data_IF_687106548442
#
_entry.id   IF_687106548442
#
_cell.length_a   1.000
_cell.length_b   1.000
_cell.length_c   1.000
_cell.angle_alpha   90.00
_cell.angle_beta   90.00
_cell.angle_gamma   90.00
#
_symmetry.space_group_name_H-M   'P 1'
#
loop_
_entity.id
_entity.type
_entity.pdbx_description
1 polymer ?
#
# COMPACT_ATOMS: atom_id res chain seq x y z
N UNK A 1 0.78 -8.74 7.97
CA UNK A 1 0.13 -7.45 7.68
C UNK A 1 -0.30 -7.09 6.37
N UNK A 2 0.90 -7.92 5.20
CA UNK A 2 0.69 -7.59 4.22
C UNK A 2 0.74 -8.86 4.00
N UNK A 3 -0.95 -9.69 3.17
CA UNK A 3 -0.83 -10.69 2.31
C UNK A 3 -1.90 -11.10 1.62
N UNK A 4 -2.00 -11.80 0.52
CA UNK A 4 -3.22 -11.83 -0.22
C UNK A 4 -3.87 -12.67 0.21
N UNK A 5 -5.10 -12.40 0.65
CA UNK A 5 -6.10 -13.77 1.19
C UNK A 5 -6.48 -14.63 0.32
N UNK A 6 -6.13 -15.84 1.04
CA UNK A 6 -6.54 -17.00 0.54
C UNK A 6 -5.33 -17.81 -0.35
N UNK A 7 -3.97 -16.70 -0.45
CA UNK A 7 -2.67 -17.67 -1.49
C UNK A 7 -2.11 -17.21 -0.05
N UNK A 8 -1.40 -16.69 0.20
CA UNK A 8 -0.06 -16.62 1.04
C UNK A 8 -0.30 -16.14 2.93
N UNK A 9 -1.88 -15.85 2.62
CA UNK A 9 -2.01 -16.07 4.21
C UNK A 9 -3.50 -16.54 4.62
N UNK A 10 -4.55 -16.67 5.45
CA UNK A 10 -5.38 -16.67 5.69
C UNK A 10 -6.88 -16.10 5.06
N UNK A 11 -7.58 -16.77 4.82
CA UNK A 11 -8.71 -16.68 3.85
C UNK A 11 -9.40 -15.86 4.25
N UNK A 12 -9.56 -15.62 5.96
CA UNK A 12 -10.34 -14.25 6.39
C UNK A 12 -9.24 -13.63 6.70
N UNK A 13 -9.46 -12.27 7.07
CA UNK A 13 -8.72 -10.91 7.53
C UNK A 13 -8.64 -10.23 6.14
N UNK A 14 -8.14 -8.33 6.87
CA UNK A 14 -8.39 -7.02 6.33
C UNK A 14 -6.83 -6.88 6.12
N UNK A 15 -6.08 -6.91 5.43
CA UNK A 15 -4.52 -6.96 5.50
C UNK A 15 -4.45 -5.09 4.99
N UNK A 16 -3.68 -4.97 5.13
CA UNK A 16 -3.22 -3.18 4.91
C UNK A 16 -3.36 -2.67 3.69
N UNK A 17 -4.02 -1.51 3.44
CA UNK A 17 -4.73 -0.96 2.01
C UNK A 17 -3.64 -1.28 0.65
N UNK A 18 -2.30 -1.20 0.49
CA UNK A 18 -1.74 -1.70 -0.58
C UNK A 18 -2.05 -3.21 -0.71
N UNK A 19 -1.78 -4.00 0.17
CA UNK A 19 -2.20 -5.82 -0.39
C UNK A 19 -4.04 -5.63 -0.64
N UNK A 20 -4.77 -4.91 0.21
CA UNK A 20 -6.09 -5.12 -0.35
C UNK A 20 -6.40 -4.56 -1.79
N UNK A 21 -5.82 -3.79 -2.34
CA UNK A 21 -5.72 -3.15 -3.27
C UNK A 21 -5.37 -4.20 -4.28
N UNK A 22 -3.86 -4.29 -3.81
CA UNK A 22 -3.25 -5.86 -4.94
C UNK A 22 -3.92 -6.61 -5.42
N UNK A 23 -4.67 -7.26 -4.12
CA UNK A 23 -6.22 -8.37 -4.57
C UNK A 23 -7.09 -7.85 -4.94
N UNK A 24 -7.51 -6.89 -5.58
CA UNK A 24 -8.62 -6.38 -5.91
C UNK A 24 -8.30 -6.49 -7.67
N UNK A 25 -7.03 -5.90 -7.33
CA UNK A 25 -6.38 -5.61 -9.00
C UNK A 25 -6.06 -7.20 -9.61
N UNK A 26 -5.72 -8.29 -9.01
CA UNK A 26 -5.24 -9.35 -9.41
C UNK A 26 -6.12 -10.23 -9.69
N UNK A 27 -7.40 -9.54 -9.30
CA UNK A 27 -8.81 -10.79 -8.89
C UNK A 27 -9.62 -10.03 -9.98
N UNK A 28 -9.18 -8.95 -10.57
CA UNK A 28 -10.34 -8.08 -11.49
C UNK A 28 -11.73 -7.21 -11.18
N UNK A 29 -11.53 -6.92 -9.38
CA UNK A 29 -12.35 -6.42 -9.07
C UNK A 29 -11.99 -4.95 -8.34
N UNK A 30 -13.33 -4.48 -8.15
CA UNK A 30 -13.19 -2.90 -8.10
C UNK A 30 -12.36 -2.79 -6.54
N UNK A 31 -11.50 -1.62 -6.19
CA UNK A 31 -11.04 -1.45 -5.25
C UNK A 31 -11.81 -0.74 -4.05
N UNK A 32 -11.94 -1.54 -3.23
CA UNK A 32 -12.89 -0.64 -2.19
C UNK A 32 -12.48 0.68 -0.91
N UNK A 33 -13.45 1.61 -1.06
CA UNK A 33 -12.91 2.94 -0.69
C UNK A 33 -13.97 2.88 0.18
N UNK A 34 -12.83 2.94 1.62
CA UNK A 34 -13.71 3.16 3.20
C UNK A 34 -13.96 4.64 2.91
N UNK A 35 -15.27 4.75 3.52
CA UNK A 35 -16.21 6.00 3.43
C UNK A 35 -15.29 7.23 2.43
N UNK A 36 -15.73 6.71 1.56
CA UNK A 36 -14.70 7.42 0.28
C UNK A 36 -13.98 7.53 -0.14
N UNK A 37 -12.65 7.42 0.60
CA UNK A 37 -11.21 7.33 0.63
C UNK A 37 -10.89 8.42 0.59
N UNK A 38 -11.20 9.18 1.74
CA UNK A 38 -10.68 11.12 1.89
C UNK A 38 -9.61 10.81 2.32
N UNK A 39 -9.25 9.90 3.43
CA UNK A 39 -8.16 10.17 4.60
C UNK A 39 -6.90 10.01 4.07
N UNK A 40 -5.70 10.66 3.79
CA UNK A 40 -4.69 11.15 3.71
C UNK A 40 -3.24 10.17 3.93
N UNK A 41 -2.48 9.96 3.15
CA UNK A 41 -1.38 9.06 3.88
C UNK A 41 -0.27 9.32 2.85
N UNK A 42 0.87 9.30 3.84
CA UNK A 42 2.47 9.52 3.03
C UNK A 42 2.95 8.50 2.73
N UNK A 43 3.50 7.63 1.53
CA UNK A 43 4.13 6.54 1.49
C UNK A 43 5.23 6.47 1.39
N UNK A 44 6.27 5.49 1.75
CA UNK A 44 7.62 5.71 1.31
C UNK A 44 7.81 4.41 1.17
N UNK A 45 8.80 4.19 0.06
CA UNK A 45 9.63 2.99 -0.71
C UNK A 45 10.28 2.30 0.23
N UNK A 46 10.02 0.86 0.38
CA UNK A 46 10.81 0.48 1.70
C UNK A 46 12.32 0.59 1.72
N UNK A 47 12.74 0.80 0.11
CA UNK A 47 14.46 0.75 0.18
C UNK A 47 14.87 1.72 0.75
N UNK A 48 13.77 2.90 0.73
CA UNK A 48 14.63 4.21 1.31
C UNK A 48 14.17 4.26 2.87
N UNK A 49 13.54 3.50 3.02
CA UNK A 49 12.87 3.26 4.82
C UNK A 49 14.27 2.63 5.81
N UNK A 50 14.07 1.58 4.44
CA UNK A 50 15.86 0.61 5.34
C UNK A 50 17.08 1.60 4.78
N UNK A 51 16.80 1.96 4.65
CA UNK A 51 18.57 3.14 4.25
C UNK A 51 18.52 4.32 5.56
N UNK A 52 17.38 4.40 6.17
CA UNK A 52 16.83 5.11 7.23
C UNK A 52 17.33 4.47 8.66
N UNK A 53 16.86 3.14 8.37
CA UNK A 53 17.28 2.18 9.62
C UNK A 53 18.70 1.91 9.80
N UNK A 54 19.50 1.53 8.87
CA UNK A 54 20.55 1.41 8.84
C UNK A 54 21.49 2.76 9.05
N UNK A 55 21.46 3.87 9.10
CA UNK A 55 21.69 4.87 9.27
C UNK A 55 21.63 5.20 10.52
N UNK A 56 20.61 4.48 11.47
CA UNK A 56 20.30 4.76 12.91
C UNK A 56 21.16 3.51 13.21
N UNK A 57 21.25 2.03 12.55
CA UNK A 57 22.48 1.45 13.36
C UNK A 57 23.88 1.74 13.47
N UNK A 58 23.88 2.05 12.40
CA UNK A 58 25.85 2.58 12.16
C UNK A 58 26.33 4.25 12.55
N UNK A 59 25.31 4.73 13.37
CA UNK A 59 25.47 6.06 13.72
C UNK A 59 24.84 6.35 15.28
N UNK A 60 25.10 5.28 15.83
CA UNK A 60 24.51 5.22 17.49
C UNK A 60 24.88 6.66 18.51
N UNK A 61 25.78 7.47 18.01
CA UNK A 61 26.05 8.39 18.74
C UNK A 61 24.89 9.49 18.30
N UNK A 62 24.69 9.39 17.38
CA UNK A 62 23.70 10.44 16.98
C UNK A 62 22.16 9.92 16.51
N UNK A 63 21.70 8.61 16.91
CA UNK A 63 20.40 7.95 16.90
C UNK A 63 20.23 7.30 18.08
N UNK A 64 21.23 7.52 19.19
CA UNK A 64 20.76 7.06 20.80
C UNK A 64 19.83 8.33 21.39
N UNK A 65 18.44 8.06 22.13
CA UNK A 65 17.87 8.79 23.16
C UNK A 65 16.22 10.13 21.74
N UNK A 66 16.65 9.49 20.59
CA UNK A 66 15.78 10.05 19.58
C UNK A 66 14.40 9.39 18.97
N UNK A 67 13.75 10.14 18.57
CA UNK A 67 12.36 9.65 18.35
C UNK A 67 12.61 9.71 16.92
N UNK A 68 12.42 8.60 15.70
CA UNK A 68 12.44 9.47 14.32
C UNK A 68 11.24 8.83 13.52
N UNK A 69 10.82 10.03 12.83
CA UNK A 69 9.88 9.53 11.40
C UNK A 69 10.35 9.26 10.34
N UNK A 70 10.27 8.11 10.18
CA UNK A 70 10.69 7.21 8.90
C UNK A 70 9.95 7.52 7.90
N UNK A 71 9.57 8.56 7.04
CA UNK A 71 8.09 8.46 5.65
C UNK A 71 8.51 9.18 4.59
N UNK A 72 7.90 9.77 3.74
CA UNK A 72 7.97 10.40 2.39
C UNK A 72 6.78 11.36 2.63
N UNK A 73 7.10 12.91 2.43
CA UNK A 73 6.26 13.56 2.86
C UNK A 73 5.72 14.31 1.15
N UNK A 74 6.42 13.46 0.53
CA UNK A 74 6.24 14.23 -0.87
C UNK A 74 5.43 13.44 -1.72
N UNK A 75 5.24 11.97 -0.95
CA UNK A 75 4.08 11.00 -1.70
C UNK A 75 2.93 11.39 -0.76
N UNK A 76 2.50 11.96 -0.80
CA UNK A 76 1.14 12.57 0.29
C UNK A 76 0.29 12.53 -0.90
N UNK A 77 -1.06 11.57 -0.77
CA UNK A 77 -2.51 11.39 -1.29
C UNK A 77 -3.90 10.59 -0.81
N UNK A 78 -4.89 10.57 -0.80
CA UNK A 78 -5.78 10.71 -0.70
C UNK A 78 -6.15 9.56 -1.19
N UNK A 79 -6.41 7.84 0.02
CA UNK A 79 -6.82 6.28 -0.44
C UNK A 79 -7.58 6.39 -2.11
N UNK A 80 -8.16 7.45 -2.36
CA UNK A 80 -9.09 7.56 -3.97
C UNK A 80 -7.82 7.83 -4.51
N UNK A 81 -6.83 8.56 -4.51
CA UNK A 81 -6.05 8.83 -5.58
C UNK A 81 -5.00 7.90 -5.14
N UNK A 82 -4.56 6.83 -4.58
CA UNK A 82 -3.94 5.89 -4.23
C UNK A 82 -4.57 4.83 -5.07
N UNK A 83 -6.10 4.20 -5.07
CA UNK A 83 -6.54 3.01 -6.00
C UNK A 83 -6.55 4.20 -7.18
N UNK A 84 -7.11 5.44 -7.77
CA UNK A 84 -6.51 5.59 -9.20
C UNK A 84 -5.35 5.04 -9.65
N UNK A 85 -4.39 5.87 -9.10
CA UNK A 85 -3.12 5.45 -9.82
C UNK A 85 -2.34 3.75 -9.66
N UNK A 86 -2.29 3.59 -8.76
CA UNK A 86 -2.92 1.90 -9.12
C UNK A 86 -3.22 1.35 -9.88
N UNK A 87 -4.67 1.73 -10.12
CA UNK A 87 -5.04 0.98 -10.95
C UNK A 87 -4.74 1.24 -12.60
N UNK A 88 -4.06 2.65 -12.69
CA UNK A 88 -3.66 2.99 -13.77
C UNK A 88 -2.07 2.46 -14.25
N UNK A 89 -1.27 2.17 -13.13
CA UNK A 89 0.14 1.26 -13.20
C UNK A 89 0.09 0.03 -13.15
N UNK A 90 -1.41 -0.52 -13.05
CA UNK A 90 -1.35 -1.58 -12.85
C UNK A 90 -1.90 -2.14 -14.46
N UNK A 91 -2.97 -1.41 -15.09
CA UNK A 91 -2.95 -1.86 -16.18
C UNK A 91 -1.27 -1.97 -17.24
N UNK A 92 -0.83 -0.79 -17.20
CA UNK A 92 0.52 -0.86 -17.12
C UNK A 92 1.69 -2.04 -17.42
N UNK A 93 1.50 -2.24 -15.71
CA UNK A 93 2.08 -3.64 -15.29
C UNK A 93 1.97 -5.32 -16.06
N UNK A 94 -0.01 -5.08 -16.19
CA UNK A 94 -0.44 -6.14 -16.45
C UNK A 94 -1.23 -6.72 -17.71
N UNK A 95 -1.07 -5.39 -18.86
CA UNK A 95 -1.52 -5.40 -19.77
C UNK A 95 -2.99 -5.50 -19.94
N UNK A 96 -3.64 -5.52 -18.85
CA UNK A 96 -5.24 -5.45 -18.73
C UNK A 96 -5.25 -4.18 -18.97
N UNK A 97 -7.18 -4.37 -19.44
CA UNK A 97 -7.93 -3.01 -19.72
C UNK A 97 -8.02 -2.75 -18.32
N UNK A 98 -8.16 -1.20 -17.79
CA UNK A 98 -9.12 -0.75 -16.78
C UNK A 98 -10.40 -1.42 -16.95
N UNK A 99 -11.24 -1.24 -15.69
CA UNK A 99 -12.34 -1.81 -14.80
C UNK A 99 -13.10 -0.38 -15.36
N UNK A 100 -14.21 -0.49 -16.04
CA UNK A 100 -15.01 0.48 -16.41
C UNK A 100 -15.29 1.43 -14.89
N UNK A 101 -15.63 0.31 -13.59
CA UNK A 101 -15.53 1.53 -12.47
C UNK A 101 -14.76 0.82 -11.84
N UNK A 102 -13.42 1.37 -11.93
CA UNK A 102 -12.30 0.80 -10.80
C UNK A 102 -12.37 0.72 -9.40
N UNK A 103 -13.22 1.81 -8.91
CA UNK A 103 -13.83 1.72 -7.39
C UNK A 103 -15.36 1.59 -6.72
N UNK A 104 -14.95 1.67 -5.71
CA UNK A 104 -16.68 1.11 -4.88
C UNK A 104 -16.42 1.71 -3.58
N UNK A 105 -17.18 2.39 -3.20
CA UNK A 105 -17.21 3.11 -1.86
C UNK A 105 -18.19 1.98 -0.82
N UNK A 106 -17.33 2.02 0.15
CA UNK A 106 -17.80 1.00 1.34
C UNK A 106 -18.15 1.93 2.73
N UNK A 107 -18.79 1.72 3.49
CA UNK A 107 -18.95 1.93 4.75
C UNK A 107 -17.93 1.59 6.03
N UNK A 108 -17.35 2.06 6.41
CA UNK A 108 -15.74 1.90 7.31
C UNK A 108 -16.84 0.85 8.69
N UNK A 109 -18.15 0.90 9.02
CA UNK A 109 -18.78 -0.33 9.82
C UNK A 109 -18.90 -1.88 9.01
N UNK A 110 -19.23 -1.73 7.48
CA UNK A 110 -19.08 -2.93 6.52
C UNK A 110 -17.60 -3.59 6.35
N UNK A 111 -16.75 -2.68 6.21
CA UNK A 111 -15.94 -2.91 5.69
C UNK A 111 -14.50 -3.07 7.22
N UNK A 112 -14.55 -2.78 8.46
CA UNK A 112 -13.39 -2.90 9.78
C UNK A 112 -14.62 -3.60 10.64
N UNK A 113 -15.92 -3.04 11.04
CA UNK A 113 -17.02 -3.03 12.06
C UNK A 113 -17.21 -1.74 12.89
N UNK A 114 -17.88 -2.74 13.91
CA UNK A 114 -18.03 -1.59 15.25
C UNK A 114 -16.84 -0.58 15.85
N UNK A 115 -16.74 0.55 16.18
CA UNK A 115 -16.01 0.99 16.93
C UNK A 115 -14.26 1.63 16.24
N UNK A 116 -14.67 1.32 14.45
CA UNK A 116 -13.55 1.95 13.55
C UNK A 116 -13.35 3.50 14.27
N UNK A 117 -12.24 3.78 14.00
CA UNK A 117 -11.85 5.30 13.86
C UNK A 117 -10.63 5.21 13.15
N UNK A 118 -9.99 6.25 12.69
CA UNK A 118 -8.92 6.66 11.44
C UNK A 118 -8.17 7.86 11.75
N UNK A 119 -7.22 8.25 11.26
CA UNK A 119 -6.34 8.99 11.19
C UNK A 119 -6.55 9.65 9.56
N UNK A 120 -7.29 11.01 10.19
CA UNK A 120 -7.04 11.87 8.77
C UNK A 120 -6.00 12.05 7.71
N UNK A 121 -5.27 12.61 8.64
CA UNK A 121 -4.00 13.22 7.79
C UNK A 121 -2.63 12.57 8.55
N UNK A 122 -1.57 11.77 8.35
CA UNK A 122 -0.06 11.88 7.95
C UNK A 122 0.86 12.35 7.22
N UNK A 123 1.65 13.56 7.77
CA UNK A 123 2.39 14.23 7.13
C UNK A 123 3.83 14.10 8.03
N UNK A 124 4.95 13.36 7.81
CA UNK A 124 5.93 12.76 8.88
C UNK A 124 6.63 14.63 8.53
N UNK A 125 6.88 14.63 10.00
CA UNK A 125 7.98 16.44 10.34
C UNK A 125 9.38 15.44 10.40
N UNK A 126 9.95 15.90 8.98
CA UNK A 126 11.40 15.52 9.00
C UNK A 126 12.91 16.66 9.54
N UNK A 127 12.47 17.58 10.20
CA UNK A 127 13.30 17.98 10.89
C UNK A 127 14.52 17.27 11.61
N UNK A 128 14.20 16.32 12.59
CA UNK A 128 15.12 15.14 13.46
C UNK A 128 16.00 14.48 12.77
N UNK A 129 15.56 13.55 11.72
CA UNK A 129 15.63 12.81 11.02
C UNK A 129 16.61 13.03 10.00
N UNK A 130 16.92 14.41 9.47
CA UNK A 130 17.58 15.04 8.10
C UNK A 130 18.99 15.68 9.63
N UNK A 131 19.08 16.18 10.57
CA UNK A 131 19.66 16.46 11.61
C UNK A 131 20.70 15.64 11.88
N UNK A 132 19.88 14.40 12.55
CA UNK A 132 20.85 13.69 12.98
C UNK A 132 21.49 12.52 11.70
N UNK A 133 20.98 12.38 10.63
CA UNK A 133 21.47 11.36 10.11
C UNK A 133 21.62 11.66 8.83
N UNK A 134 20.80 13.17 8.33
CA UNK A 134 21.14 13.72 6.82
C UNK A 134 20.34 12.67 5.60
N UNK A 135 19.30 11.83 6.05
CA UNK A 135 18.19 11.15 5.48
C UNK A 135 17.63 11.74 4.85
N UNK A 136 16.69 11.43 3.59
CA UNK A 136 15.79 12.22 2.86
C UNK A 136 15.57 10.76 1.93
N UNK A 137 14.08 10.60 1.51
CA UNK A 137 13.61 9.77 0.87
C UNK A 137 13.85 10.11 -0.73
N UNK A 138 13.87 8.93 -1.57
CA UNK A 138 14.45 9.31 -2.80
C UNK A 138 13.28 9.13 -3.93
N UNK A 139 12.59 8.00 -3.33
CA UNK A 139 11.70 7.23 -4.52
C UNK A 139 10.18 8.07 -4.85
N UNK A 140 9.77 8.28 -5.86
CA UNK A 140 8.48 9.13 -5.94
C UNK A 140 7.49 7.81 -5.79
N UNK A 141 6.14 8.37 -5.43
CA UNK A 141 5.20 7.67 -5.25
C UNK A 141 4.63 6.46 -6.78
N UNK A 142 4.61 7.07 -7.82
CA UNK A 142 4.74 6.35 -9.08
C UNK A 142 5.61 5.29 -8.89
N UNK A 143 6.86 5.39 -9.00
CA UNK A 143 8.35 4.43 -9.26
C UNK A 143 8.07 3.21 -7.80
N UNK A 144 7.70 3.45 -6.81
CA UNK A 144 7.42 2.48 -6.04
C UNK A 144 5.92 1.53 -6.31
N UNK A 145 5.16 2.40 -6.63
CA UNK A 145 4.15 1.75 -6.79
C UNK A 145 3.89 0.64 -8.48
N UNK A 146 4.56 1.00 -8.85
CA UNK A 146 5.17 0.10 -9.98
C UNK A 146 6.18 -0.47 -9.98
N UNK A 147 7.03 -0.54 -9.55
CA UNK A 147 8.13 -2.00 -8.95
C UNK A 147 7.50 -2.67 -8.16
N UNK A 148 6.20 -2.36 -6.97
CA UNK A 148 5.72 -3.18 -6.23
C UNK A 148 4.41 -3.73 -6.58
N UNK A 149 4.00 -3.64 -8.05
CA UNK A 149 2.75 -3.78 -8.66
C UNK A 149 3.09 -5.12 -9.66
N UNK A 150 4.49 -4.65 -10.28
CA UNK A 150 5.22 -5.46 -10.99
C UNK A 150 5.75 -6.97 -10.15
N UNK A 151 6.02 -6.79 -8.91
CA UNK A 151 6.07 -7.76 -7.94
C UNK A 151 5.34 -8.53 -7.80
N UNK A 152 3.96 -7.42 -7.17
CA UNK A 152 2.80 -8.46 -7.14
C UNK A 152 2.37 -9.28 -8.15
N UNK A 153 2.30 -8.78 -9.48
CA UNK A 153 1.75 -9.04 -10.36
C UNK A 153 2.72 -10.85 -10.99
N UNK A 154 3.93 -10.57 -10.91
CA UNK A 154 5.02 -12.14 -10.91
C UNK A 154 4.69 -12.75 -10.27
N UNK A 155 4.38 -12.28 -8.78
CA UNK A 155 4.57 -13.44 -7.74
C UNK A 155 3.08 -14.06 -7.96
N UNK A 156 1.92 -13.09 -8.37
CA UNK A 156 0.37 -13.75 -7.35
C UNK A 156 -0.44 -14.32 -8.32
N UNK A 157 -0.26 -13.49 -10.05
CA UNK A 157 -1.45 -13.19 -10.80
C UNK A 157 -1.36 -14.52 -11.20
N UNK A 158 -0.94 -16.06 -11.53
CA UNK A 158 -1.12 -17.30 -11.61
C UNK A 158 -1.78 -17.60 -10.71
N UNK A 159 -1.54 -17.95 -9.26
CA UNK A 159 -1.70 -18.52 -8.23
C UNK A 159 -3.44 -18.12 -7.88
N UNK A 160 -3.72 -16.30 -7.81
CA UNK A 160 -5.24 -16.00 -7.88
C UNK A 160 -5.93 -16.25 -9.01
N UNK A 161 -5.56 -17.22 -10.74
CA UNK A 161 -6.16 -17.06 -12.02
C UNK A 161 -6.76 -18.57 -11.62
N UNK A 162 -5.54 -19.74 -11.02
CA UNK A 162 -6.43 -21.00 -10.42
C UNK A 162 -7.30 -21.26 -8.91
N UNK A 163 -7.37 -20.24 -8.38
CA UNK A 163 -8.03 -19.98 -7.15
C UNK A 163 -8.79 -19.66 -7.57
N UNK A 164 -9.61 -18.51 -8.65
CA UNK A 164 -11.06 -18.33 -9.11
C UNK A 164 -11.38 -19.37 -9.98
N UNK A 165 -10.47 -20.15 -10.87
CA UNK A 165 -10.81 -21.44 -11.99
C UNK A 165 -11.32 -22.42 -11.04
N UNK A 166 -10.51 -22.93 -9.93
CA UNK A 166 -11.29 -24.16 -8.67
C UNK A 166 -12.76 -23.90 -8.25
N UNK A 167 -12.71 -22.46 -7.97
CA UNK A 167 -14.06 -21.67 -7.19
C UNK A 167 -15.11 -21.67 -7.80
N UNK A 168 -14.79 -21.24 -9.47
CA UNK A 168 -15.84 -21.46 -10.32
C UNK A 168 -16.54 -23.01 -10.50
N UNK A 169 -15.40 -23.90 -10.76
CA UNK A 169 -15.70 -25.23 -10.62
C UNK A 169 -16.21 -25.88 -9.77
N UNK A 170 -16.47 -25.66 -8.77
CA UNK A 170 -17.17 -26.40 -7.27
C UNK A 170 -18.10 -25.60 -6.73
N UNK A 171 -18.95 -24.64 -8.34
CA UNK A 171 -20.09 -24.32 -8.35
C UNK A 171 -21.03 -24.77 -9.06
#
# INVERSE_FOLDING_TARGET
MDFIPGVDGPSEGVPRVLACFSNNLLRGEPLKLVDGGVSQRTFVYIKDAIEAVLLMIENPSRANGHIFNVGNPNNEVTVRELAELMSEIYCQVSGQPKLDNPTIDVSSKEFYGEGYDDSDKRIPDMTIIKQQLGWEPQTSLPDLLHTTLTYQHRTYAMAIKQVITKSVASR
#
